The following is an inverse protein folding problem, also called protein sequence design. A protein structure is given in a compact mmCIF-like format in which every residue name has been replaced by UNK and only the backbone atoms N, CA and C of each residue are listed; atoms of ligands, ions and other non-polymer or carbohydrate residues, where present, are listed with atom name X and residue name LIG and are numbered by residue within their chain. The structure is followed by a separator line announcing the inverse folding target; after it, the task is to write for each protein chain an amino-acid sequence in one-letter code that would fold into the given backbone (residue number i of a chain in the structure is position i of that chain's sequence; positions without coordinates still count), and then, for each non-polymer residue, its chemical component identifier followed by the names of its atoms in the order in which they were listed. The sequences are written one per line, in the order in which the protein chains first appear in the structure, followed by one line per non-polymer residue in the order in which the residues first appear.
data_IF_004265464449
#
_entry.id   IF_004265464449
#
_cell.length_a   1.000
_cell.length_b   1.000
_cell.length_c   1.000
_cell.angle_alpha   90.00
_cell.angle_beta   90.00
_cell.angle_gamma   90.00
#
_symmetry.space_group_name_H-M   'P 1'
#
loop_
_entity.id
_entity.type
_entity.pdbx_description
1 polymer ?
#
# COMPACT_ATOMS: atom_id res chain seq x y z
N UNK A 1 -11.89 4.78 -7.01
CA UNK A 1 -11.16 4.42 -5.57
C UNK A 1 -11.24 3.40 -4.66
N UNK A 2 -12.73 2.50 -5.53
CA UNK A 2 -12.12 1.05 -5.31
C UNK A 2 -11.00 -0.24 -5.40
N UNK A 3 -10.69 0.69 -6.58
CA UNK A 3 -9.09 -0.13 -7.34
C UNK A 3 -8.07 0.19 -6.63
N UNK A 4 -7.72 0.82 -5.64
CA UNK A 4 -6.42 0.48 -4.85
C UNK A 4 -6.80 -0.07 -3.52
N UNK A 5 -7.61 -0.22 -3.10
CA UNK A 5 -8.46 -1.62 -2.34
C UNK A 5 -9.14 -3.14 -2.96
N UNK A 6 -9.12 -3.05 -4.24
CA UNK A 6 -9.07 -4.58 -4.96
C UNK A 6 -7.84 -4.63 -4.89
N UNK A 7 -6.91 -4.23 -5.34
CA UNK A 7 -5.57 -4.45 -5.80
C UNK A 7 -5.11 -4.66 -4.68
N UNK A 8 -5.12 -4.02 -3.29
CA UNK A 8 -4.41 -4.63 -1.80
C UNK A 8 -4.80 -5.62 -1.31
N UNK A 9 -6.21 -6.13 -2.08
CA UNK A 9 -6.80 -7.28 -1.57
C UNK A 9 -6.54 -8.14 -2.42
N UNK A 10 -6.04 -8.30 -3.51
CA UNK A 10 -5.87 -9.01 -4.46
C UNK A 10 -4.06 -9.43 -4.00
N UNK A 11 -3.34 -8.32 -3.78
CA UNK A 11 -2.12 -8.18 -3.62
C UNK A 11 -1.45 -9.24 -2.75
N UNK A 12 -2.88 -9.08 -1.58
CA UNK A 12 -2.61 -10.06 0.13
C UNK A 12 -2.60 -11.04 -0.27
N UNK A 13 -3.53 -11.42 -1.32
CA UNK A 13 -3.84 -13.35 -1.66
C UNK A 13 -2.46 -13.94 -2.37
N UNK A 14 -1.97 -13.27 -2.55
CA UNK A 14 -0.37 -13.70 -3.34
C UNK A 14 0.60 -14.27 -2.61
N UNK A 15 1.58 -14.22 -2.83
CA UNK A 15 2.98 -14.42 -1.96
C UNK A 15 3.60 -13.60 -1.74
N UNK A 16 4.17 -12.47 -3.00
CA UNK A 16 5.00 -11.27 -3.05
C UNK A 16 4.07 -10.85 -4.27
N UNK A 17 3.55 -9.80 -4.48
CA UNK A 17 3.05 -8.59 -4.77
C UNK A 17 3.58 -7.67 -5.29
N UNK A 18 4.06 -7.09 -6.36
CA UNK A 18 4.49 -5.92 -6.40
C UNK A 18 3.02 -5.02 -6.78
N UNK A 19 2.72 -3.83 -6.57
CA UNK A 19 1.49 -2.73 -7.24
C UNK A 19 2.44 -1.50 -7.30
N UNK A 20 1.82 -1.16 -8.56
CA UNK A 20 1.93 0.37 -8.75
C UNK A 20 0.88 1.27 -8.91
N UNK A 21 1.06 2.21 -8.42
CA UNK A 21 0.00 3.38 -8.49
C UNK A 21 0.51 4.44 -9.00
N UNK A 22 -0.09 4.98 -9.67
CA UNK A 22 -0.28 5.90 -11.12
C UNK A 22 -0.96 7.61 -10.31
N UNK A 23 -0.41 8.62 -10.90
CA UNK A 23 -0.96 9.79 -10.19
C UNK A 23 -1.35 10.07 -8.67
N UNK A 24 -0.14 9.35 -7.72
CA UNK A 24 -0.18 10.01 -6.71
C UNK A 24 0.47 11.57 -5.60
N UNK A 25 0.36 12.63 -6.82
CA UNK A 25 0.21 13.98 -6.26
C UNK A 25 -0.87 14.42 -6.08
N UNK A 26 -2.31 13.37 -6.33
CA UNK A 26 -3.42 13.71 -6.34
C UNK A 26 -3.60 12.98 -4.62
N UNK A 27 -4.55 14.05 -4.32
CA UNK A 27 -4.69 13.96 -2.34
C UNK A 27 -5.74 12.36 -2.43
N UNK A 28 -6.64 11.96 -3.53
CA UNK A 28 -7.43 10.94 -2.73
C UNK A 28 -6.42 9.53 -3.36
N UNK A 29 -5.96 9.49 -4.75
CA UNK A 29 -4.66 8.56 -4.46
C UNK A 29 -3.87 8.31 -3.42
N UNK A 30 -3.28 9.50 -3.60
CA UNK A 30 -1.81 9.13 -1.90
C UNK A 30 -2.98 8.75 -0.95
N UNK A 31 -4.21 9.30 0.04
CA UNK A 31 -4.74 8.64 0.70
C UNK A 31 -5.02 7.34 0.72
N UNK A 32 -5.61 6.87 -0.18
CA UNK A 32 -6.00 5.58 -0.41
C UNK A 32 -4.82 4.47 -0.55
N UNK A 33 -3.71 5.31 -1.03
CA UNK A 33 -2.21 4.48 -0.98
C UNK A 33 -1.97 3.89 -0.01
N UNK A 34 -1.53 5.06 1.11
CA UNK A 34 -1.65 4.80 2.48
C UNK A 34 -1.96 3.94 3.55
N UNK A 35 -3.49 4.42 3.09
CA UNK A 35 -4.43 3.39 3.73
C UNK A 35 -4.58 2.08 3.83
N UNK A 36 -4.27 1.82 2.85
CA UNK A 36 -4.43 0.15 1.64
C UNK A 36 -3.43 -0.57 1.50
N UNK A 37 -2.34 -0.13 0.48
CA UNK A 37 -0.95 -0.49 0.38
C UNK A 37 0.20 0.12 1.26
N UNK A 38 -0.27 0.85 2.93
CA UNK A 38 0.74 1.10 4.07
C UNK A 38 2.37 2.24 3.42
N UNK A 39 2.42 2.61 4.56
CA UNK A 39 3.81 3.21 3.82
C UNK A 39 5.62 2.65 3.89
N UNK A 40 4.99 1.47 4.83
CA UNK A 40 5.54 0.24 5.54
C UNK A 40 6.04 -0.51 4.27
N UNK A 41 5.63 -0.59 3.12
CA UNK A 41 5.45 -1.14 1.72
C UNK A 41 5.86 -0.68 1.05
N UNK A 42 5.93 0.89 1.04
CA UNK A 42 6.67 1.81 -0.27
C UNK A 42 8.26 1.43 -0.54
N UNK A 43 8.37 0.81 -1.89
CA UNK A 43 9.46 0.61 -2.13
C UNK A 43 10.60 1.56 -3.27
N UNK A 44 9.53 2.26 -3.42
CA UNK A 44 10.40 3.23 -4.46
C UNK A 44 8.93 4.28 -4.88
N UNK A 45 9.47 5.80 -5.04
CA UNK A 45 8.27 6.70 -5.95
C UNK A 45 9.37 7.27 -6.45
N UNK A 46 8.76 8.13 -7.20
CA UNK A 46 9.20 8.12 -9.01
C UNK A 46 8.60 9.48 -9.01
N UNK A 47 8.56 10.29 -9.13
CA UNK A 47 7.37 11.47 -10.25
C UNK A 47 6.12 11.30 -9.44
N UNK A 48 5.34 10.45 -10.47
CA UNK A 48 3.69 10.75 -9.97
C UNK A 48 3.44 8.86 -9.72
N UNK A 49 4.64 8.27 -10.07
CA UNK A 49 4.57 6.85 -9.44
C UNK A 49 4.62 6.07 -8.10
N UNK A 50 4.42 5.72 -7.22
CA UNK A 50 4.61 4.83 -6.23
C UNK A 50 4.94 3.47 -6.34
N UNK A 51 5.38 2.27 -5.86
CA UNK A 51 5.79 1.32 -6.14
C UNK A 51 5.71 0.53 -4.55
N UNK A 52 4.80 -0.33 -4.24
CA UNK A 52 4.80 -1.15 -3.20
C UNK A 52 4.50 -2.45 -3.52
N UNK A 53 5.81 -2.97 -2.22
CA UNK A 53 5.73 -4.85 -2.61
C UNK A 53 4.78 -5.26 -1.08
N UNK A 54 4.04 -5.93 -1.73
CA UNK A 54 3.25 -6.60 -0.33
C UNK A 54 3.40 -8.16 -0.13
N UNK A 55 3.81 -8.62 0.91
CA UNK A 55 3.44 -9.79 0.99
C UNK A 55 2.53 -10.42 1.56
N UNK A 56 2.63 -11.95 1.31
CA UNK A 56 1.00 -12.57 1.94
C UNK A 56 0.78 -12.13 3.58
N UNK A 57 -0.29 -12.00 3.07
CA UNK A 57 -1.27 -11.62 4.49
C UNK A 57 -2.61 -11.67 4.67
N UNK A 58 -2.76 -13.19 4.16
CA UNK A 58 -4.36 -13.40 4.28
C UNK A 58 -5.18 -13.59 5.01
N UNK A 59 -4.27 -13.66 5.89
CA UNK A 59 -5.25 -13.78 7.42
C UNK A 59 -5.18 -12.87 8.26
N UNK A 60 -4.55 -11.70 8.10
CA UNK A 60 -4.23 -10.43 8.96
C UNK A 60 -5.91 -9.62 8.54
N UNK A 61 -6.37 -8.87 9.43
CA UNK A 61 -7.71 -8.34 9.51
C UNK A 61 -7.40 -6.54 9.02
N UNK A 62 -6.25 -6.13 9.20
CA UNK A 62 -5.80 -4.83 8.84
C UNK A 62 -4.63 -5.14 8.01
N UNK A 63 -4.80 -3.61 7.01
CA UNK A 63 -3.55 -3.54 6.23
C UNK A 63 -2.40 -2.79 6.62
N UNK A 64 -2.43 -2.02 7.54
CA UNK A 64 -0.70 -1.58 7.76
C UNK A 64 -0.69 -2.26 9.44
N UNK A 65 0.69 -2.02 9.27
CA UNK A 65 1.14 -2.52 10.89
C UNK A 65 0.66 -1.62 11.96
N UNK A 66 0.71 -2.12 13.80
CA UNK A 66 0.34 -0.62 13.99
C UNK A 66 1.79 -0.28 14.71
N UNK A 67 2.48 0.43 13.39
CA UNK A 67 3.59 1.30 14.03
C UNK A 67 3.34 1.94 15.32
N UNK A 68 4.32 1.46 16.35
CA UNK A 68 4.39 1.87 17.36
C UNK A 68 5.32 3.22 16.99
N UNK A 69 4.76 4.54 16.95
CA UNK A 69 5.51 5.48 17.11
C UNK A 69 6.74 5.45 17.65
N UNK A 70 7.58 5.25 17.54
CA UNK A 70 8.98 5.68 18.55
C UNK A 70 8.84 7.19 18.80
N UNK A 71 8.45 7.50 19.34
CA UNK A 71 8.86 9.50 19.72
C UNK A 71 10.45 9.25 20.07
N UNK A 72 11.60 9.63 19.13
CA UNK A 72 12.54 9.90 19.86
C UNK A 72 12.38 11.65 19.88
#
# INVERSE_FOLDING_TARGET
MSTIYTASILARSGKTTDVVVHDVHRTIEKWFSWEFLCEENLVSAKGRFWNFRISNQSNDTRFCSSETVRIE
#
